data_IF_851641989581
#
_entry.id   IF_851641989581
#
_cell.length_a   1.000
_cell.length_b   1.000
_cell.length_c   1.000
_cell.angle_alpha   90.00
_cell.angle_beta   90.00
_cell.angle_gamma   90.00
#
_symmetry.space_group_name_H-M   'P 1'
#
loop_
_entity.id
_entity.type
_entity.pdbx_description
1 polymer ?
#
# COMPACT_ATOMS: atom_id res chain seq x y z
N UNK A 1 -6.55 13.65 45.33
CA UNK A 1 -5.43 12.71 45.63
C UNK A 1 -4.54 11.98 44.06
N UNK A 2 -5.37 11.44 43.14
CA UNK A 2 -4.43 10.59 42.09
C UNK A 2 -4.00 11.91 41.02
N UNK A 3 -4.60 12.97 41.21
CA UNK A 3 -3.77 14.32 39.78
C UNK A 3 -2.94 15.12 40.81
N UNK A 4 -3.30 14.80 42.45
CA UNK A 4 -2.23 15.81 42.81
C UNK A 4 -0.65 15.14 42.84
N UNK A 5 -0.83 13.42 42.95
CA UNK A 5 0.63 12.53 42.70
C UNK A 5 0.81 12.87 41.45
N UNK A 6 0.08 13.24 40.38
CA UNK A 6 0.26 13.14 39.18
C UNK A 6 0.99 14.48 38.69
N UNK A 7 0.75 15.25 39.38
CA UNK A 7 1.12 17.06 39.06
C UNK A 7 2.54 17.04 40.08
N UNK A 8 2.79 16.07 41.08
CA UNK A 8 4.05 16.04 41.86
C UNK A 8 4.94 15.23 41.11
N UNK A 9 4.37 13.98 40.55
CA UNK A 9 5.74 12.88 39.11
C UNK A 9 5.50 13.96 38.26
N UNK A 10 5.04 14.72 37.77
CA UNK A 10 5.28 16.08 36.78
C UNK A 10 6.22 17.12 37.02
N UNK A 11 6.53 17.63 38.82
CA UNK A 11 7.68 18.09 39.32
C UNK A 11 8.90 17.11 39.15
N UNK A 12 9.16 16.53 39.79
CA UNK A 12 10.18 15.35 39.99
C UNK A 12 10.43 14.93 38.43
N UNK A 13 9.92 14.89 37.50
CA UNK A 13 10.26 14.61 36.02
C UNK A 13 10.67 15.89 35.24
N UNK A 14 10.38 16.98 35.78
CA UNK A 14 11.01 18.18 35.75
C UNK A 14 12.44 18.57 35.89
N UNK A 15 12.53 17.96 37.36
CA UNK A 15 13.57 18.05 37.56
C UNK A 15 14.94 16.66 37.35
N UNK A 16 14.80 16.03 36.29
CA UNK A 16 14.92 15.06 35.78
C UNK A 16 15.41 13.55 36.74
N UNK A 17 14.65 13.15 37.51
CA UNK A 17 14.64 12.62 38.99
C UNK A 17 13.61 11.74 38.31
N UNK A 18 13.49 10.82 36.84
CA UNK A 18 12.43 9.88 36.32
C UNK A 18 12.32 8.60 37.40
N UNK A 19 13.10 7.93 38.08
CA UNK A 19 12.98 6.81 38.77
C UNK A 19 11.45 7.62 40.06
N UNK A 20 11.77 8.70 40.48
CA UNK A 20 10.64 9.46 41.53
C UNK A 20 9.58 9.49 40.74
N UNK A 21 9.45 10.12 40.12
CA UNK A 21 8.52 10.59 38.42
C UNK A 21 7.68 9.26 38.35
N UNK A 22 8.32 8.06 37.97
CA UNK A 22 7.83 6.87 38.05
C UNK A 22 6.90 6.45 39.09
N UNK A 23 7.67 6.34 40.86
CA UNK A 23 6.65 5.92 41.44
C UNK A 23 5.56 6.81 41.64
N UNK A 24 5.59 8.09 42.09
CA UNK A 24 4.67 9.04 42.29
C UNK A 24 3.38 8.76 40.79
N UNK A 25 3.91 8.35 39.55
CA UNK A 25 2.64 8.04 38.32
C UNK A 25 2.36 6.64 38.91
N UNK A 26 2.69 6.14 39.45
CA UNK A 26 2.55 4.57 39.66
C UNK A 26 2.01 4.40 41.11
N UNK A 27 1.84 5.47 41.76
CA UNK A 27 0.58 5.44 43.00
C UNK A 27 -0.32 5.97 42.22
N UNK A 28 -0.26 7.26 41.49
CA UNK A 28 -1.37 7.88 40.72
C UNK A 28 -2.39 7.03 40.47
N UNK A 29 -1.50 5.50 39.38
CA UNK A 29 -2.33 4.83 38.45
C UNK A 29 -2.82 3.56 39.16
N UNK A 30 -2.28 3.45 40.55
CA UNK A 30 -2.77 2.75 41.34
C UNK A 30 -4.28 3.15 42.23
N UNK A 31 -4.35 4.82 42.39
CA UNK A 31 -5.65 5.12 42.89
C UNK A 31 -6.39 5.35 41.81
N UNK A 32 -6.02 5.65 40.48
CA UNK A 32 -7.02 5.58 39.17
C UNK A 32 -6.15 5.24 37.80
N UNK A 33 -6.59 3.31 37.46
CA UNK A 33 -6.02 2.82 36.50
C UNK A 33 -6.42 3.05 35.33
N UNK A 34 -6.85 4.38 34.91
CA UNK A 34 -7.57 4.74 33.53
C UNK A 34 -7.20 6.00 33.47
N UNK A 35 -5.98 7.02 34.79
CA UNK A 35 -5.41 7.73 34.13
C UNK A 35 -4.58 8.08 33.32
N UNK A 36 -5.49 8.68 31.94
CA UNK A 36 -4.70 9.04 30.97
C UNK A 36 -3.36 9.46 30.84
N UNK A 37 -3.43 10.94 31.66
CA UNK A 37 -2.30 11.32 31.47
C UNK A 37 -1.04 10.95 32.44
N UNK A 38 -1.36 10.34 33.48
CA UNK A 38 -0.09 9.66 34.33
C UNK A 38 0.29 8.86 33.31
N UNK A 39 -0.61 7.68 32.73
CA UNK A 39 -0.18 6.68 31.88
C UNK A 39 1.02 7.53 30.75
N UNK A 40 0.79 8.27 30.21
CA UNK A 40 1.35 9.32 28.75
C UNK A 40 2.36 9.80 30.03
N UNK A 41 3.04 9.69 31.26
CA UNK A 41 3.64 11.00 31.84
C UNK A 41 4.57 10.10 32.49
N UNK A 42 4.25 8.69 32.64
CA UNK A 42 4.99 7.14 33.29
C UNK A 42 5.52 7.10 31.85
N UNK A 43 4.89 6.82 30.61
CA UNK A 43 5.63 6.14 29.09
C UNK A 43 6.83 7.41 28.84
N UNK A 44 6.68 8.37 29.30
CA UNK A 44 7.63 9.97 28.85
C UNK A 44 8.72 9.38 29.94
N UNK A 45 8.54 9.10 31.25
CA UNK A 45 9.68 9.08 32.08
C UNK A 45 10.47 7.66 32.17
N UNK A 46 9.66 6.88 31.95
CA UNK A 46 9.93 5.14 31.15
C UNK A 46 11.00 5.69 29.64
N UNK A 47 10.86 6.08 28.80
CA UNK A 47 11.61 6.56 28.16
C UNK A 47 12.89 7.29 28.68
N UNK A 48 12.94 8.34 29.11
CA UNK A 48 13.98 9.25 29.54
C UNK A 48 14.94 7.91 30.27
N UNK A 49 14.40 7.40 30.46
CA UNK A 49 15.62 6.09 31.31
C UNK A 49 15.93 5.13 30.31
N UNK A 50 15.62 5.19 28.98
CA UNK A 50 16.06 4.24 27.99
C UNK A 50 14.81 3.04 28.22
N UNK A 51 13.95 2.91 29.19
CA UNK A 51 13.19 1.96 29.08
C UNK A 51 11.96 1.42 28.07
N UNK A 52 12.32 1.64 26.67
CA UNK A 52 11.56 1.91 25.86
C UNK A 52 10.30 0.76 25.91
N UNK A 53 10.63 -0.65 26.19
CA UNK A 53 9.59 -1.11 25.87
C UNK A 53 8.42 -0.93 27.04
N UNK A 54 9.32 -1.15 28.30
CA UNK A 54 7.90 0.09 29.20
C UNK A 54 7.24 0.98 28.77
N UNK A 55 8.23 2.03 28.00
CA UNK A 55 7.32 3.50 27.22
C UNK A 55 6.32 2.65 26.84
N UNK A 56 6.14 1.89 25.56
CA UNK A 56 5.52 0.84 24.29
C UNK A 56 4.58 0.86 25.12
N UNK A 57 4.42 -0.52 26.39
CA UNK A 57 3.47 -1.22 27.06
C UNK A 57 2.67 0.54 27.80
N UNK A 58 3.50 1.43 28.67
CA UNK A 58 2.52 2.64 29.29
C UNK A 58 1.70 3.45 28.14
N UNK A 59 1.66 3.49 27.15
CA UNK A 59 1.26 4.11 25.92
C UNK A 59 0.32 3.51 25.15
N UNK A 60 0.73 2.41 25.11
CA UNK A 60 -0.53 1.25 24.03
C UNK A 60 -1.58 1.34 25.52
N UNK A 61 -1.52 1.49 26.54
CA UNK A 61 -2.65 1.33 27.97
C UNK A 61 -3.33 2.65 27.54
N UNK A 62 -2.61 4.23 27.81
CA UNK A 62 -3.07 5.22 27.57
C UNK A 62 -3.88 5.16 25.67
N UNK A 63 -3.77 4.91 25.01
CA UNK A 63 -4.54 4.92 24.09
C UNK A 63 -5.75 4.17 23.79
N UNK A 64 -5.46 2.84 25.00
CA UNK A 64 -6.57 1.64 24.73
C UNK A 64 -8.08 2.18 25.50
N UNK A 65 -7.22 3.02 26.54
CA UNK A 65 -7.86 4.20 27.81
C UNK A 65 -9.01 5.21 27.14
N UNK A 66 -8.27 6.15 26.43
CA UNK A 66 -8.80 7.35 25.65
C UNK A 66 -7.87 7.24 23.70
N UNK A 67 -8.07 7.28 22.82
CA UNK A 67 -7.72 7.44 21.66
C UNK A 67 -7.21 8.88 21.79
N UNK A 68 -6.07 9.25 21.77
CA UNK A 68 -5.55 10.43 22.24
C UNK A 68 -4.05 10.71 21.34
N UNK A 69 -3.99 11.97 20.79
CA UNK A 69 -2.48 12.32 20.05
C UNK A 69 -1.15 12.23 20.69
N UNK A 70 -1.30 12.17 21.81
CA UNK A 70 -0.42 12.03 22.79
C UNK A 70 0.02 10.63 22.99
N UNK A 71 -0.05 9.86 22.87
CA UNK A 71 -0.37 8.53 23.80
C UNK A 71 0.37 7.46 22.42
N UNK A 72 -0.33 8.22 21.15
CA UNK A 72 0.64 7.88 20.17
C UNK A 72 1.85 8.04 19.45
N UNK A 73 2.12 9.17 19.94
CA UNK A 73 3.60 10.18 19.99
C UNK A 73 4.57 9.33 20.94
N UNK A 74 4.11 9.35 22.00
CA UNK A 74 4.91 8.30 22.99
C UNK A 74 5.11 7.40 22.78
N UNK A 75 4.70 6.57 21.99
CA UNK A 75 4.61 5.27 21.42
C UNK A 75 5.76 5.17 20.40
N UNK A 76 5.65 5.85 19.67
CA UNK A 76 6.44 6.29 18.32
C UNK A 76 7.48 6.69 18.95
N UNK A 77 7.53 7.60 19.45
CA UNK A 77 8.90 8.10 20.22
C UNK A 77 10.01 6.79 20.70
N UNK A 78 9.52 6.14 21.36
CA UNK A 78 9.75 4.98 21.91
C UNK A 78 10.25 3.66 20.53
N UNK A 79 9.58 3.54 19.73
CA UNK A 79 9.71 2.80 18.50
C UNK A 79 10.84 3.27 17.70
N UNK A 80 11.09 4.99 18.00
CA UNK A 80 12.04 5.51 16.90
C UNK A 80 13.44 5.03 18.23
N UNK A 81 13.34 4.81 18.91
CA UNK A 81 14.56 4.88 20.10
C UNK A 81 15.07 3.59 20.03
N UNK A 82 14.15 2.48 19.76
CA UNK A 82 14.81 1.31 19.34
C UNK A 82 14.23 0.54 18.16
N UNK A 83 15.13 2.04 17.50
CA UNK A 83 15.12 1.48 16.12
C UNK A 83 14.37 0.89 14.82
N UNK A 84 12.61 0.69 15.62
CA UNK A 84 12.21 0.16 14.50
C UNK A 84 11.40 1.51 13.96
N UNK A 85 11.52 1.88 12.85
CA UNK A 85 11.72 3.40 12.37
C UNK A 85 10.30 3.08 11.52
N UNK A 86 9.97 1.66 10.81
CA UNK A 86 8.55 1.63 10.10
C UNK A 86 7.54 1.79 11.34
N UNK A 87 7.66 1.28 12.49
CA UNK A 87 6.73 1.34 13.65
C UNK A 87 6.50 2.47 14.19
N UNK A 88 7.90 3.24 14.32
CA UNK A 88 7.68 4.38 14.75
C UNK A 88 6.87 5.41 13.60
N UNK A 89 7.31 5.58 12.01
CA UNK A 89 6.47 6.07 11.09
C UNK A 89 4.60 5.86 11.21
N UNK A 90 4.37 4.10 11.03
CA UNK A 90 3.17 4.12 10.69
C UNK A 90 2.42 4.93 12.29
N UNK A 91 3.02 4.69 13.68
CA UNK A 91 2.47 5.27 14.68
C UNK A 91 2.34 6.94 14.86
N UNK A 92 3.00 7.76 14.26
CA UNK A 92 3.13 8.96 14.26
C UNK A 92 1.77 9.22 13.49
N UNK A 93 1.38 8.61 12.30
CA UNK A 93 0.76 9.05 11.08
C UNK A 93 -0.74 8.57 11.76
N UNK A 94 -1.02 7.69 12.85
CA UNK A 94 -1.87 7.63 13.67
C UNK A 94 -1.87 8.68 14.56
N UNK A 95 -1.17 9.27 15.09
CA UNK A 95 -1.35 10.08 16.23
C UNK A 95 -1.68 11.85 15.35
N UNK A 96 -1.47 11.75 14.04
CA UNK A 96 -1.81 12.93 13.27
C UNK A 96 -3.75 12.66 12.76
N UNK A 97 -3.48 11.73 11.99
CA UNK A 97 -5.45 11.11 12.28
C UNK A 97 -5.97 11.27 13.33
N UNK A 98 -5.31 11.42 14.43
CA UNK A 98 -6.09 11.09 15.68
C UNK A 98 -5.80 12.81 16.22
N UNK A 99 -5.13 13.58 16.02
CA UNK A 99 -4.65 15.25 16.21
C UNK A 99 -3.71 16.17 15.02
N UNK A 100 -4.71 16.25 14.31
CA UNK A 100 -4.20 16.62 12.79
C UNK A 100 -3.07 17.80 12.76
N UNK A 101 -3.07 18.80 14.06
CA UNK A 101 -2.49 20.11 14.62
C UNK A 101 -1.80 19.90 15.39
N UNK A 102 -1.15 18.66 15.69
CA UNK A 102 -0.12 18.48 16.22
C UNK A 102 1.17 18.66 15.49
N UNK A 103 1.86 19.46 15.57
CA UNK A 103 3.19 20.16 15.13
C UNK A 103 4.78 19.58 15.40
N UNK A 104 4.61 19.24 16.68
CA UNK A 104 5.85 18.19 16.92
C UNK A 104 5.71 16.81 16.44
N UNK A 105 4.45 16.17 16.14
CA UNK A 105 4.18 15.05 15.76
C UNK A 105 4.53 15.01 14.09
N UNK A 106 4.22 16.07 13.70
CA UNK A 106 4.39 16.17 12.18
C UNK A 106 6.06 15.95 11.87
N UNK A 107 6.74 17.20 12.44
CA UNK A 107 8.36 17.44 12.59
C UNK A 107 9.43 15.91 12.73
N UNK A 108 8.37 14.83 13.60
CA UNK A 108 8.95 13.93 14.42
C UNK A 108 8.94 12.99 12.74
N UNK A 109 7.77 13.13 12.69
CA UNK A 109 7.67 11.60 11.56
C UNK A 109 8.35 12.39 10.13
N UNK A 110 8.18 13.78 9.71
CA UNK A 110 9.30 14.09 8.71
C UNK A 110 11.07 13.74 9.25
N UNK A 111 11.38 13.80 10.36
CA UNK A 111 12.58 13.10 10.89
C UNK A 111 12.56 11.44 10.73
N UNK A 112 11.53 10.35 10.85
CA UNK A 112 11.73 9.64 10.97
C UNK A 112 11.77 8.70 9.53
N UNK A 113 10.69 9.75 8.39
CA UNK A 113 10.56 9.60 7.35
C UNK A 113 12.22 9.69 6.69
N UNK A 114 12.86 10.84 7.27
CA UNK A 114 13.91 11.29 6.79
C UNK A 114 15.01 10.17 6.83
N UNK A 115 14.79 9.49 8.05
CA UNK A 115 15.69 8.35 8.31
C UNK A 115 15.46 6.92 7.86
N UNK A 116 14.86 7.02 7.51
CA UNK A 116 14.06 5.76 6.59
C UNK A 116 14.22 5.57 5.53
N UNK A 117 14.28 7.50 4.64
CA UNK A 117 14.75 7.38 3.35
C UNK A 117 15.93 7.04 3.30
N UNK A 118 16.82 6.64 1.72
CA UNK A 118 18.23 6.31 1.96
C UNK A 118 18.52 7.97 1.65
N UNK A 119 19.55 8.09 2.29
CA UNK A 119 20.25 9.22 2.52
C UNK A 119 20.45 10.15 1.04
N UNK A 120 19.65 10.96 0.96
CA UNK A 120 20.19 11.92 -0.16
C UNK A 120 19.62 13.19 0.21
N UNK A 121 20.62 14.25 -0.05
CA UNK A 121 20.82 15.48 0.60
C UNK A 121 20.05 16.28 -0.59
N UNK A 122 19.04 17.17 -0.33
CA UNK A 122 18.68 18.54 -1.47
C UNK A 122 17.90 18.31 -2.03
N UNK A 123 16.57 19.21 -1.94
CA UNK A 123 15.81 19.74 -3.02
C UNK A 123 14.91 18.62 -3.75
N UNK A 124 13.30 19.28 -3.46
CA UNK A 124 12.06 19.26 -4.30
C UNK A 124 11.99 17.91 -4.80
N UNK A 125 10.52 17.37 -4.21
CA UNK A 125 10.23 15.85 -4.68
C UNK A 125 10.29 15.39 -6.26
N UNK A 126 11.19 15.29 -6.19
CA UNK A 126 11.28 14.15 -7.83
C UNK A 126 12.08 12.71 -7.25
N UNK A 127 11.25 12.07 -8.27
CA UNK A 127 11.53 10.54 -7.79
C UNK A 127 12.72 10.17 -8.30
N UNK A 128 12.75 9.06 -7.74
CA UNK A 128 13.93 7.18 -7.55
C UNK A 128 13.71 6.32 -6.72
N UNK A 129 12.83 5.43 -6.93
CA UNK A 129 12.88 3.75 -7.21
C UNK A 129 13.80 3.58 -6.36
N UNK A 130 13.11 2.85 -4.96
CA UNK A 130 13.26 1.03 -4.73
C UNK A 130 12.39 0.79 -4.04
N UNK A 131 10.89 0.44 -4.80
CA UNK A 131 9.32 0.27 -3.92
C UNK A 131 8.54 0.23 -4.67
N UNK A 132 9.00 -1.08 -5.81
CA UNK A 132 7.73 -1.85 -6.51
C UNK A 132 6.34 -0.89 -6.86
N UNK A 133 6.23 -0.10 -7.38
CA UNK A 133 5.77 0.44 -8.64
C UNK A 133 6.44 -0.19 -9.66
N UNK A 134 5.39 -1.34 -10.74
CA UNK A 134 6.33 -1.77 -11.54
C UNK A 134 7.20 -1.24 -12.73
N UNK A 135 8.39 -1.50 -12.23
CA UNK A 135 9.78 -1.09 -13.27
C UNK A 135 9.43 -0.81 -14.56
N UNK A 136 8.79 0.20 -15.01
CA UNK A 136 8.63 0.12 -16.62
C UNK A 136 10.08 0.89 -17.29
N UNK A 137 10.62 -0.33 -17.28
CA UNK A 137 11.80 0.19 -17.45
C UNK A 137 12.01 -0.74 -19.39
N UNK A 138 11.84 0.05 -19.97
CA UNK A 138 12.78 0.16 -21.56
C UNK A 138 13.96 0.59 -21.93
N UNK A 139 15.29 0.29 -21.77
CA UNK A 139 16.27 1.27 -22.00
C UNK A 139 15.71 2.23 -23.30
N UNK A 140 16.80 3.62 -22.81
CA UNK A 140 15.74 5.27 -23.71
C UNK A 140 15.75 4.82 -25.35
N UNK A 141 16.04 3.68 -25.68
CA UNK A 141 16.26 3.55 -27.36
C UNK A 141 15.40 2.33 -27.63
N UNK A 142 14.32 1.69 -26.90
CA UNK A 142 13.90 0.80 -27.32
C UNK A 142 12.24 1.08 -27.08
N UNK A 143 11.47 0.69 -28.54
CA UNK A 143 10.19 1.23 -28.55
C UNK A 143 9.00 0.25 -28.14
N UNK A 144 9.72 -1.26 -28.31
CA UNK A 144 8.74 -2.67 -28.43
C UNK A 144 8.20 -2.16 -26.94
N UNK A 145 8.59 -1.66 -25.90
CA UNK A 145 7.39 -1.89 -25.09
C UNK A 145 6.19 -1.11 -24.61
N UNK A 146 6.48 -0.18 -25.27
CA UNK A 146 5.83 1.50 -25.76
C UNK A 146 4.55 0.72 -26.53
N UNK A 147 4.79 -0.15 -27.45
CA UNK A 147 4.12 -0.72 -28.57
C UNK A 147 3.53 -1.94 -28.16
N UNK A 148 4.20 -2.87 -26.85
CA UNK A 148 3.07 -3.71 -26.50
C UNK A 148 2.03 -3.07 -25.09
N UNK A 149 2.11 -1.77 -24.80
CA UNK A 149 1.37 -1.17 -23.65
C UNK A 149 0.33 -0.75 -24.41
N UNK A 150 1.05 -0.03 -25.54
CA UNK A 150 -0.54 0.49 -26.91
C UNK A 150 -1.50 -0.84 -26.82
N UNK A 151 -0.65 -1.89 -27.23
CA UNK A 151 -1.51 -3.30 -28.15
C UNK A 151 -2.24 -3.88 -27.13
N UNK A 152 -2.15 -3.15 -25.66
CA UNK A 152 -2.59 -4.25 -24.32
C UNK A 152 -3.49 -3.26 -24.29
N UNK A 153 -3.64 -2.03 -24.30
CA UNK A 153 -4.79 -1.32 -24.57
C UNK A 153 -5.75 -1.35 -25.47
N UNK A 154 -5.26 -1.30 -26.90
CA UNK A 154 -6.25 -1.89 -27.59
C UNK A 154 -7.02 -3.25 -27.73
N UNK A 155 -6.44 -4.41 -27.49
CA UNK A 155 -7.25 -4.87 -27.27
C UNK A 155 -8.05 -5.23 -25.83
N UNK A 156 -8.02 -4.77 -24.76
CA UNK A 156 -8.77 -4.21 -23.65
C UNK A 156 -10.16 -3.52 -24.18
N UNK A 157 -9.70 -2.52 -25.39
CA UNK A 157 -10.95 -2.21 -25.72
C UNK A 157 -11.60 -2.58 -26.70
N UNK A 158 -11.07 -3.72 -27.41
CA UNK A 158 -11.61 -4.40 -28.25
C UNK A 158 -12.12 -5.32 -27.50
N UNK A 159 -12.09 -5.83 -26.03
CA UNK A 159 -12.70 -7.36 -25.73
C UNK A 159 -13.94 -6.31 -25.02
N UNK A 160 -14.02 -5.61 -24.81
CA UNK A 160 -15.32 -4.54 -23.93
C UNK A 160 -16.47 -4.77 -24.97
N UNK A 161 -15.42 -4.00 -26.45
CA UNK A 161 -16.70 -4.10 -27.37
C UNK A 161 -16.99 -5.16 -27.91
N UNK A 162 -16.60 -6.42 -28.18
CA UNK A 162 -17.04 -7.51 -28.62
C UNK A 162 -17.55 -8.41 -27.87
N UNK A 163 -17.66 -8.25 -26.56
CA UNK A 163 -18.75 -8.78 -25.32
C UNK A 163 -20.02 -8.85 -25.70
N UNK A 164 -20.13 -7.73 -26.57
CA UNK A 164 -22.10 -7.36 -27.27
C UNK A 164 -21.70 -7.75 -28.44
N UNK A 165 -21.05 -8.57 -28.89
CA UNK A 165 -21.28 -8.95 -30.13
C UNK A 165 -20.90 -10.53 -30.52
N UNK A 166 -19.89 -10.89 -30.31
CA UNK A 166 -19.46 -12.58 -30.15
C UNK A 166 -18.50 -13.17 -28.96
N UNK A 167 -19.32 -13.57 -28.01
CA UNK A 167 -18.44 -14.38 -26.99
C UNK A 167 -17.28 -14.98 -27.35
N UNK A 168 -17.14 -15.78 -28.01
CA UNK A 168 -15.90 -16.23 -28.79
C UNK A 168 -14.76 -15.50 -29.02
N UNK A 169 -15.23 -14.44 -29.90
CA UNK A 169 -14.30 -13.32 -30.26
C UNK A 169 -13.78 -12.72 -28.77
N UNK A 170 -14.48 -11.99 -28.41
CA UNK A 170 -14.13 -11.43 -27.07
C UNK A 170 -13.28 -12.20 -25.76
N UNK A 171 -13.61 -13.35 -26.11
CA UNK A 171 -12.71 -14.29 -25.00
C UNK A 171 -11.31 -14.64 -25.91
N UNK A 172 -11.14 -14.69 -27.38
CA UNK A 172 -10.01 -14.89 -28.18
C UNK A 172 -9.39 -13.50 -27.67
N UNK A 173 -9.85 -12.14 -27.79
CA UNK A 173 -9.28 -10.95 -28.02
C UNK A 173 -8.28 -11.11 -25.92
N UNK A 174 -9.36 -11.31 -25.13
CA UNK A 174 -9.15 -11.48 -23.85
C UNK A 174 -7.96 -12.60 -23.37
N UNK A 175 -7.36 -13.12 -23.99
CA UNK A 175 -6.35 -14.21 -24.21
C UNK A 175 -4.95 -13.83 -25.50
N UNK A 176 -5.70 -12.97 -25.76
CA UNK A 176 -4.34 -12.42 -26.38
C UNK A 176 -4.19 -10.83 -25.71
N UNK A 177 -4.13 -10.07 -24.47
CA UNK A 177 -4.48 -9.69 -23.94
C UNK A 177 -3.80 -9.98 -22.65
N UNK A 178 -3.94 -10.81 -22.19
CA UNK A 178 -3.07 -11.56 -21.34
C UNK A 178 -1.55 -11.71 -21.67
N UNK A 179 -1.42 -12.38 -23.02
CA UNK A 179 -0.43 -12.93 -24.29
C UNK A 179 0.90 -11.39 -24.18
N UNK A 180 -0.25 -10.56 -24.69
CA UNK A 180 0.70 -9.35 -24.91
C UNK A 180 1.01 -8.28 -23.44
N UNK A 181 0.35 -8.51 -22.47
CA UNK A 181 0.85 -8.16 -21.24
C UNK A 181 2.12 -9.00 -20.98
N UNK A 182 1.96 -10.41 -20.27
CA UNK A 182 3.23 -11.30 -20.17
C UNK A 182 4.59 -11.38 -21.01
N UNK A 183 4.07 -10.96 -22.69
CA UNK A 183 5.29 -10.44 -23.77
C UNK A 183 6.28 -9.12 -22.78
N UNK A 184 5.46 -8.45 -22.07
CA UNK A 184 5.49 -7.01 -21.70
C UNK A 184 6.58 -7.12 -20.27
N UNK A 185 5.61 -7.91 -19.65
CA UNK A 185 6.47 -8.20 -18.99
C UNK A 185 7.41 -8.81 -18.43
N UNK A 186 7.89 -9.75 -19.86
CA UNK A 186 8.60 -10.88 -19.50
C UNK A 186 10.32 -9.98 -20.63
N UNK A 187 9.88 -8.94 -21.11
CA UNK A 187 10.70 -7.51 -21.71
C UNK A 187 11.43 -6.99 -20.63
N UNK A 188 10.73 -7.05 -19.57
CA UNK A 188 11.13 -6.35 -18.32
C UNK A 188 11.68 -7.44 -17.19
N UNK A 189 11.54 -8.16 -17.22
CA UNK A 189 12.45 -9.37 -16.08
C UNK A 189 13.63 -9.71 -17.20
N UNK A 190 13.85 -9.71 -18.73
CA UNK A 190 15.03 -9.63 -19.20
C UNK A 190 16.26 -8.82 -19.00
N UNK A 191 15.07 -7.25 -19.15
CA UNK A 191 15.83 -5.98 -18.79
C UNK A 191 16.42 -5.84 -17.19
N UNK A 192 16.02 -6.12 -16.38
CA UNK A 192 16.55 -6.74 -15.03
C UNK A 192 17.15 -7.86 -14.82
N UNK A 193 17.69 -8.62 -15.64
CA UNK A 193 18.72 -9.21 -15.79
C UNK A 193 18.24 -11.14 -15.22
N UNK A 194 16.76 -11.33 -15.17
CA UNK A 194 16.15 -12.21 -14.08
C UNK A 194 15.96 -13.56 -15.36
N UNK A 195 16.18 -13.27 -16.24
CA UNK A 195 15.82 -14.63 -17.62
C UNK A 195 17.34 -15.43 -17.49
N UNK A 196 18.25 -15.13 -16.71
CA UNK A 196 19.37 -16.28 -16.58
C UNK A 196 19.61 -17.38 -15.76
N UNK A 197 19.48 -18.66 -16.15
CA UNK A 197 19.16 -19.68 -15.82
C UNK A 197 20.16 -19.82 -14.83
N UNK A 198 19.95 -19.92 -13.68
CA UNK A 198 20.35 -19.11 -12.21
C UNK A 198 19.41 -19.56 -11.11
N UNK A 199 19.45 -20.58 -10.13
CA UNK A 199 18.91 -21.04 -8.66
C UNK A 199 18.88 -19.59 -8.09
N UNK A 200 19.75 -18.71 -7.94
CA UNK A 200 19.58 -17.42 -7.38
C UNK A 200 19.09 -16.37 -7.90
N UNK A 201 18.93 -16.61 -9.31
CA UNK A 201 17.81 -15.52 -9.78
C UNK A 201 16.19 -16.38 -9.86
N UNK A 202 16.54 -17.14 -9.48
CA UNK A 202 14.84 -18.00 -9.68
C UNK A 202 14.29 -18.04 -8.16
N UNK A 203 15.46 -17.89 -7.35
CA UNK A 203 15.05 -17.41 -5.73
C UNK A 203 14.48 -16.33 -5.64
N UNK A 204 14.53 -15.06 -6.33
CA UNK A 204 14.47 -13.71 -6.17
C UNK A 204 12.92 -13.61 -6.95
N UNK A 205 12.27 -14.65 -8.13
CA UNK A 205 11.33 -14.24 -8.91
C UNK A 205 10.30 -13.89 -7.76
N UNK A 206 9.84 -14.84 -7.12
CA UNK A 206 8.76 -14.70 -5.80
C UNK A 206 8.84 -12.88 -5.36
N UNK A 207 9.83 -12.54 -5.08
CA UNK A 207 10.33 -11.07 -4.86
C UNK A 207 10.44 -9.88 -5.83
N UNK A 208 9.71 -10.62 -7.03
CA UNK A 208 9.80 -8.86 -8.51
C UNK A 208 8.81 -9.60 -8.76
N UNK A 209 7.81 -8.09 -8.55
CA UNK A 209 6.40 -7.98 -9.18
C UNK A 209 6.36 -8.32 -10.30
N UNK A 210 7.22 -8.04 -11.47
CA UNK A 210 7.19 -8.38 -12.95
C UNK A 210 6.87 -9.91 -13.39
N UNK A 211 7.77 -10.68 -12.74
CA UNK A 211 7.69 -12.26 -12.64
C UNK A 211 6.20 -12.27 -12.46
N UNK A 212 6.03 -11.91 -10.79
CA UNK A 212 4.37 -12.50 -10.58
C UNK A 212 3.26 -12.07 -11.47
N UNK A 213 3.50 -10.85 -12.29
CA UNK A 213 2.62 -10.89 -13.60
C UNK A 213 2.65 -11.75 -14.37
N UNK A 214 3.83 -12.08 -14.74
CA UNK A 214 4.67 -12.54 -16.22
C UNK A 214 3.64 -14.66 -15.48
N UNK A 215 3.48 -15.12 -14.83
CA UNK A 215 3.04 -16.22 -14.11
C UNK A 215 2.05 -16.14 -14.17
N UNK A 216 1.58 -15.20 -13.81
CA UNK A 216 -0.43 -14.82 -13.48
C UNK A 216 -0.93 -14.84 -15.25
N UNK A 217 -0.47 -13.99 -15.87
CA UNK A 217 -0.97 -14.02 -17.02
C UNK A 217 -0.63 -15.10 -18.00
N UNK A 218 0.13 -15.68 -17.95
CA UNK A 218 0.65 -17.00 -18.73
C UNK A 218 -0.67 -18.08 -18.51
N UNK A 219 -0.68 -18.01 -17.03
CA UNK A 219 -1.95 -19.15 -16.09
C UNK A 219 -3.40 -19.06 -16.54
N UNK A 220 -3.76 -17.68 -16.30
CA UNK A 220 -4.88 -17.10 -16.85
C UNK A 220 -5.21 -17.67 -18.17
N UNK A 221 -3.68 -17.30 -19.42
CA UNK A 221 -4.35 -17.48 -21.07
C UNK A 221 -4.51 -19.14 -21.11
N UNK A 222 -3.43 -19.91 -20.26
CA UNK A 222 -3.25 -21.25 -20.74
C UNK A 222 -4.60 -22.10 -19.84
N UNK A 223 -5.06 -21.76 -18.60
CA UNK A 223 -6.29 -22.33 -17.73
C UNK A 223 -7.80 -21.84 -18.36
N UNK A 224 -7.31 -20.87 -19.67
CA UNK A 224 -8.64 -20.18 -20.11
C UNK A 224 -10.15 -19.60 -19.27
N UNK A 225 -8.84 -19.08 -18.15
CA UNK A 225 -9.52 -17.86 -17.06
C UNK A 225 -10.41 -17.19 -17.64
N UNK A 226 -11.80 -16.63 -17.52
CA UNK A 226 -13.12 -16.00 -17.69
C UNK A 226 -12.46 -14.81 -17.95
N UNK A 227 -12.93 -13.87 -19.04
CA UNK A 227 -12.61 -12.25 -18.66
C UNK A 227 -12.75 -11.58 -17.24
N UNK A 228 -12.21 -10.87 -16.90
CA UNK A 228 -11.85 -10.03 -15.37
C UNK A 228 -12.30 -8.58 -15.54
N UNK A 229 -13.10 -7.87 -15.67
CA UNK A 229 -12.98 -6.24 -15.74
C UNK A 229 -12.20 -6.01 -15.09
N UNK A 230 -11.99 -6.27 -13.74
CA UNK A 230 -11.16 -5.01 -12.51
C UNK A 230 -9.60 -5.65 -13.28
N UNK A 231 -9.47 -6.45 -13.76
CA UNK A 231 -8.16 -7.03 -14.24
C UNK A 231 -7.76 -5.81 -15.62
N UNK A 232 -8.59 -6.47 -16.37
CA UNK A 232 -8.67 -5.14 -17.25
C UNK A 232 -8.45 -3.97 -17.09
N UNK A 233 -9.59 -3.40 -16.57
CA UNK A 233 -9.23 -1.74 -16.03
C UNK A 233 -8.18 -2.00 -15.16
N UNK A 234 -7.16 -2.51 -14.38
CA UNK A 234 -5.94 -2.11 -13.76
C UNK A 234 -5.02 -2.05 -14.91
N UNK A 235 -4.61 -3.33 -15.46
CA UNK A 235 -3.91 -3.21 -17.11
C UNK A 235 -4.12 -2.05 -17.82
N UNK A 236 -5.09 -1.74 -18.18
CA UNK A 236 -5.63 -0.58 -19.08
C UNK A 236 -4.99 0.74 -18.12
N UNK A 237 -4.90 0.88 -16.94
CA UNK A 237 -4.55 2.27 -16.24
C UNK A 237 -2.97 1.90 -16.32
N UNK A 238 -2.62 1.08 -16.08
CA UNK A 238 -0.70 0.89 -16.04
C UNK A 238 -0.23 1.04 -17.28
N UNK A 239 -0.62 0.49 -18.31
CA UNK A 239 -0.31 1.03 -19.67
C UNK A 239 -0.52 2.49 -19.89
N UNK A 240 -1.53 3.14 -19.44
CA UNK A 240 -2.08 4.56 -20.03
C UNK A 240 -0.75 5.16 -19.55
N UNK A 241 -0.36 5.06 -17.93
CA UNK A 241 0.40 6.02 -17.10
C UNK A 241 1.79 5.60 -17.24
N UNK A 242 2.51 4.43 -18.11
CA UNK A 242 3.50 3.99 -18.73
C UNK A 242 3.73 4.94 -20.35
N UNK A 243 2.56 4.84 -21.03
CA UNK A 243 2.61 5.14 -22.61
C UNK A 243 2.63 6.94 -21.95
N UNK A 244 2.09 7.66 -21.17
CA UNK A 244 1.50 9.41 -21.02
C UNK A 244 3.06 10.04 -21.24
N UNK A 245 3.99 9.57 -20.43
CA UNK A 245 5.49 10.33 -20.37
C UNK A 245 6.07 10.28 -21.41
N UNK A 246 5.85 9.50 -22.61
CA UNK A 246 6.43 8.95 -23.83
C UNK A 246 5.77 9.20 -25.00
N UNK A 247 4.48 9.95 -24.67
CA UNK A 247 3.75 9.98 -25.77
C UNK A 247 4.70 11.32 -27.44
N UNK A 248 5.58 11.88 -26.70
CA UNK A 248 6.21 12.30 -28.11
C UNK A 248 6.70 11.09 -29.11
N UNK A 249 7.35 9.92 -28.55
CA UNK A 249 7.71 9.23 -29.10
C UNK A 249 7.24 8.16 -30.32
N UNK A 250 5.77 8.89 -30.49
CA UNK A 250 4.61 8.10 -31.33
C UNK A 250 4.44 8.89 -32.41
N UNK A 251 5.21 10.44 -32.17
CA UNK A 251 4.92 11.51 -33.52
C UNK A 251 5.57 11.27 -34.48
N UNK A 252 5.06 11.35 -35.69
CA UNK A 252 5.23 10.57 -36.71
C UNK A 252 5.01 9.12 -36.88
N UNK A 253 4.81 8.33 -36.39
CA UNK A 253 4.56 6.54 -36.31
C UNK A 253 3.33 6.54 -35.79
N UNK A 254 2.60 7.30 -36.06
CA UNK A 254 0.75 7.16 -36.10
C UNK A 254 0.28 7.81 -36.60
N UNK A 255 -1.05 7.45 -37.40
CA UNK A 255 -1.48 8.18 -38.10
C UNK A 255 -1.80 9.91 -37.42
N UNK A 256 -1.39 11.48 -37.81
CA UNK A 256 -1.75 12.27 -37.15
C UNK A 256 -2.94 12.70 -36.62
N UNK A 257 -3.86 12.48 -37.22
CA UNK A 257 -5.50 12.18 -36.38
C UNK A 257 -5.62 11.75 -34.98
N UNK A 258 -4.77 10.31 -34.90
CA UNK A 258 -4.60 9.66 -33.73
C UNK A 258 -4.38 10.34 -32.90
N UNK A 259 -2.91 11.09 -33.52
CA UNK A 259 -1.78 11.21 -32.66
C UNK A 259 -2.58 13.06 -31.84
N UNK A 260 -2.91 13.32 -32.37
CA UNK A 260 -3.74 14.64 -32.20
C UNK A 260 -4.66 14.83 -31.20
N UNK A 261 -5.76 13.60 -31.42
CA UNK A 261 -6.71 13.41 -30.63
C UNK A 261 -5.94 12.65 -29.24
N UNK A 262 -5.12 11.60 -29.47
CA UNK A 262 -4.62 10.80 -28.22
C UNK A 262 -3.31 12.03 -27.41
N UNK A 263 -2.95 12.89 -27.83
CA UNK A 263 -1.93 13.70 -26.90
C UNK A 263 -2.84 14.56 -25.84
N UNK A 264 -3.83 14.88 -26.17
CA UNK A 264 -4.34 15.96 -24.86
C UNK A 264 -4.38 14.54 -23.53
N UNK A 265 -5.36 13.78 -24.11
CA UNK A 265 -5.53 12.64 -23.20
C UNK A 265 -4.26 12.10 -22.25
N UNK A 266 -3.06 11.94 -23.04
CA UNK A 266 -1.84 10.93 -22.57
C UNK A 266 -1.32 12.80 -21.34
N UNK A 267 -1.27 13.77 -21.84
CA UNK A 267 -1.32 14.83 -21.35
C UNK A 267 -1.94 14.92 -19.99
N UNK A 268 -3.59 14.98 -20.15
CA UNK A 268 -3.92 14.52 -18.02
C UNK A 268 -4.11 13.32 -17.76
N UNK A 269 -3.89 12.28 -18.23
CA UNK A 269 -3.11 10.69 -17.92
C UNK A 269 -1.83 11.31 -16.90
N UNK A 270 -0.67 11.54 -17.83
CA UNK A 270 0.92 12.22 -17.12
C UNK A 270 0.31 13.36 -15.92
N UNK A 271 0.07 14.19 -15.87
CA UNK A 271 -0.79 15.34 -14.81
C UNK A 271 -1.38 14.20 -13.43
N UNK A 272 -2.14 13.14 -14.06
CA UNK A 272 -2.83 12.41 -12.94
C UNK A 272 -1.97 11.20 -12.62
N UNK A 273 -1.43 10.83 -12.47
CA UNK A 273 -0.27 9.54 -12.35
C UNK A 273 -0.31 9.06 -11.34
N UNK A 274 -0.11 9.91 -9.94
CA UNK A 274 -0.91 9.30 -8.66
C UNK A 274 -1.95 8.88 -8.63
N UNK A 275 -2.62 9.74 -9.10
CA UNK A 275 -4.00 9.15 -9.40
C UNK A 275 -5.04 7.77 -10.00
N UNK A 276 -4.35 7.34 -11.00
CA UNK A 276 -4.44 6.70 -12.19
C UNK A 276 -4.11 5.29 -11.58
N UNK A 277 -2.43 5.66 -10.74
CA UNK A 277 -1.48 4.01 -10.02
C UNK A 277 -2.59 3.90 -8.94
N UNK A 278 -2.84 4.63 -7.96
CA UNK A 278 -4.24 4.40 -6.77
C UNK A 278 -5.38 3.29 -7.19
N UNK A 279 -6.13 4.39 -8.68
CA UNK A 279 -7.30 3.36 -8.86
C UNK A 279 -6.86 2.19 -9.60
N UNK A 280 -6.05 2.26 -10.28
CA UNK A 280 -5.29 0.69 -10.52
C UNK A 280 -4.94 0.05 -9.48
N UNK A 281 -4.37 0.13 -7.96
CA UNK A 281 -4.30 -0.40 -7.18
C UNK A 281 -6.10 -0.97 -6.31
N UNK A 282 -6.73 -0.25 -6.55
CA UNK A 282 -8.22 -0.33 -5.92
C UNK A 282 -8.74 -0.95 -6.82
N UNK A 283 -8.49 -1.17 -8.03
CA UNK A 283 -9.19 -2.39 -8.96
C UNK A 283 -8.74 -3.65 -8.74
N UNK A 284 -7.49 -3.31 -8.61
CA UNK A 284 -6.99 -5.03 -8.14
C UNK A 284 -7.16 -5.86 -6.35
N UNK A 285 -7.03 -4.75 -5.45
CA UNK A 285 -7.96 -4.73 -4.56
C UNK A 285 -9.48 -5.42 -4.21
N UNK A 286 -10.35 -4.94 -5.28
CA UNK A 286 -11.76 -5.19 -5.37
C UNK A 286 -11.64 -6.42 -6.11
N UNK A 287 -10.63 -6.91 -6.95
CA UNK A 287 -10.94 -7.83 -7.73
C UNK A 287 -10.05 -9.19 -7.02
N UNK A 288 -8.80 -9.02 -5.71
CA UNK A 288 -8.63 -9.92 -5.13
C UNK A 288 -10.25 -10.69 -3.77
N UNK A 289 -10.37 -9.24 -3.54
CA UNK A 289 -11.94 -9.38 -2.52
C UNK A 289 -13.02 -10.31 -3.68
N UNK A 290 -13.14 -10.08 -4.88
CA UNK A 290 -14.28 -10.70 -5.57
C UNK A 290 -13.74 -12.34 -5.46
N UNK A 291 -12.29 -12.69 -6.06
CA UNK A 291 -12.06 -13.82 -6.02
C UNK A 291 -11.84 -15.01 -4.67
N UNK A 292 -11.57 -14.42 -3.90
CA UNK A 292 -12.07 -14.80 -2.44
C UNK A 292 -13.24 -16.03 -2.15
N UNK A 293 -14.61 -14.97 -3.11
CA UNK A 293 -15.74 -15.25 -2.63
C UNK A 293 -16.29 -16.31 -4.05
N UNK A 294 -15.75 -16.04 -5.13
CA UNK A 294 -16.18 -16.26 -6.16
C UNK A 294 -15.66 -18.13 -6.57
N UNK A 295 -14.97 -18.80 -5.92
CA UNK A 295 -14.80 -20.01 -6.18
C UNK A 295 -13.98 -20.62 -7.32
N UNK A 296 -14.29 -19.77 -8.10
CA UNK A 296 -13.74 -20.06 -9.57
C UNK A 296 -12.45 -20.19 -9.93
N UNK A 297 -11.78 -21.50 -10.21
CA UNK A 297 -10.10 -21.70 -11.21
C UNK A 297 -9.45 -21.47 -9.51
N UNK A 298 -9.44 -22.61 -8.61
CA UNK A 298 -8.64 -22.86 -7.35
C UNK A 298 -7.38 -22.05 -7.97
N UNK A 299 -6.62 -22.74 -8.80
CA UNK A 299 -5.37 -22.70 -8.44
C UNK A 299 -4.93 -20.86 -9.39
N UNK A 300 -5.64 -20.56 -10.45
CA UNK A 300 -5.39 -19.06 -10.38
C UNK A 300 -5.68 -18.09 -9.42
N UNK A 301 -6.59 -18.60 -8.47
CA UNK A 301 -7.60 -17.73 -7.38
C UNK A 301 -5.69 -18.25 -6.48
N UNK A 302 -5.46 -18.74 -5.90
CA UNK A 302 -4.56 -18.83 -5.04
C UNK A 302 -3.08 -18.31 -5.41
N UNK A 303 -2.64 -18.65 -6.70
CA UNK A 303 -1.77 -17.63 -7.02
C UNK A 303 -2.00 -16.21 -7.37
N UNK A 304 -3.57 -15.84 -7.71
CA UNK A 304 -3.80 -14.30 -7.53
C UNK A 304 -3.66 -13.82 -6.39
N UNK A 305 -3.96 -14.37 -5.12
CA UNK A 305 -4.24 -13.98 -3.51
C UNK A 305 -2.33 -13.78 -3.26
N UNK A 306 -1.47 -14.67 -3.71
CA UNK A 306 -0.26 -14.41 -3.50
C UNK A 306 0.73 -13.60 -3.96
N UNK A 307 0.16 -13.10 -4.99
CA UNK A 307 0.44 -11.77 -6.03
C UNK A 307 -0.05 -10.46 -5.03
N UNK A 308 -1.23 -10.65 -4.40
CA UNK A 308 -1.46 -9.63 -4.24
C UNK A 308 -1.25 -9.57 -2.42
N UNK A 309 -0.80 -10.43 -1.74
CA UNK A 309 -0.22 -10.49 -0.82
C UNK A 309 1.09 -10.08 -0.62
N UNK A 310 1.88 -10.01 -1.72
CA UNK A 310 2.88 -9.22 -2.01
C UNK A 310 3.27 -8.16 -2.22
N UNK A 311 2.34 -8.13 -3.40
CA UNK A 311 2.15 -6.47 -3.15
C UNK A 311 1.34 -5.65 -2.34
N UNK A 312 0.52 -5.60 -1.26
CA UNK A 312 0.08 -5.25 -0.48
C UNK A 312 1.47 -4.88 0.61
N UNK A 313 2.16 -5.88 0.81
CA UNK A 313 3.50 -5.53 1.73
C UNK A 313 4.54 -4.64 0.83
N UNK A 314 4.67 -4.67 -0.17
CA UNK A 314 5.62 -3.53 -1.06
C UNK A 314 5.17 -2.30 -1.72
N UNK A 315 3.70 -2.62 -1.85
CA UNK A 315 3.11 -1.26 -2.81
C UNK A 315 2.32 -0.21 -1.67
N UNK A 316 2.47 0.83 -1.45
CA UNK A 316 2.25 2.04 -0.64
C UNK A 316 0.63 1.93 -1.22
N UNK A 317 0.54 2.33 -2.48
CA UNK A 317 -1.13 2.25 -3.09
C UNK A 317 -2.00 1.36 -2.86
N UNK A 318 -1.24 -0.15 -2.65
CA UNK A 318 -1.79 -0.76 -2.59
C UNK A 318 -2.68 -1.25 -1.05
N UNK A 319 -2.24 -0.55 0.03
CA UNK A 319 -2.30 -0.53 1.62
C UNK A 319 -3.21 0.62 1.51
N UNK A 320 -2.88 1.87 0.95
CA UNK A 320 -4.21 2.80 0.68
C UNK A 320 -5.15 2.16 0.53
N UNK A 321 -5.46 1.56 -0.85
CA UNK A 321 -6.50 0.74 -1.46
C UNK A 321 -6.94 -0.35 -0.43
N UNK A 322 -6.23 -1.21 0.06
CA UNK A 322 -7.16 -2.12 0.55
C UNK A 322 -7.80 -1.25 2.24
N UNK A 323 -7.22 -0.14 2.68
CA UNK A 323 -7.38 0.82 3.86
C UNK A 323 -9.16 1.26 3.39
N UNK A 324 -9.09 2.34 2.45
CA UNK A 324 -10.45 2.64 1.89
C UNK A 324 -11.15 1.52 1.96
N UNK A 325 -11.53 0.13 1.27
CA UNK A 325 -12.11 -0.57 1.19
C UNK A 325 -12.68 -0.84 2.65
N UNK A 326 -11.73 -1.47 3.89
CA UNK A 326 -12.02 -1.83 4.73
C UNK A 326 -12.85 -0.98 5.72
N UNK A 327 -12.32 0.35 5.65
CA UNK A 327 -13.07 1.78 6.28
C UNK A 327 -14.77 2.17 5.65
N UNK A 328 -14.62 1.62 4.23
CA UNK A 328 -15.76 1.93 3.52
C UNK A 328 -16.72 0.67 4.09
N UNK A 329 -16.46 -0.39 4.22
CA UNK A 329 -17.44 -1.71 4.41
C UNK A 329 -17.74 -1.68 5.91
N UNK A 330 -16.76 -1.35 6.73
CA UNK A 330 -17.07 -0.61 8.10
C UNK A 330 -18.07 0.32 8.33
N UNK A 331 -18.21 0.94 7.29
CA UNK A 331 -19.43 2.11 7.12
C UNK A 331 -20.80 1.19 7.07
N UNK A 332 -20.38 0.58 5.99
CA UNK A 332 -21.65 -0.59 5.44
C UNK A 332 -22.62 -1.01 6.43
N UNK A 333 -21.23 -2.01 7.40
CA UNK A 333 -21.58 -3.01 8.16
C UNK A 333 -22.26 -2.06 9.76
N UNK A 334 -22.09 -1.13 9.78
CA UNK A 334 -22.39 0.06 10.78
C UNK A 334 -24.40 0.20 10.25
N UNK A 335 -24.86 0.67 8.56
CA UNK A 335 -25.96 1.05 8.59
C UNK A 335 -26.77 -0.19 9.08
N UNK A 336 -28.01 0.49 9.16
CA UNK A 336 -29.15 -0.34 9.78
C UNK A 336 -29.59 -1.13 8.87
N UNK A 337 -29.21 -1.41 7.59
CA UNK A 337 -30.05 -2.63 6.45
C UNK A 337 -29.02 -2.98 6.01
N UNK A 338 -28.08 -3.63 6.85
CA UNK A 338 -26.50 -4.24 6.54
C UNK A 338 -27.40 -5.57 6.53
N UNK A 339 -27.21 -6.55 5.34
CA UNK A 339 -27.41 -7.74 5.72
C UNK A 339 -26.27 -8.99 6.06
N UNK A 340 -26.83 -9.86 7.46
CA UNK A 340 -25.91 -10.34 8.26
C UNK A 340 -24.64 -10.95 7.57
N UNK A 341 -25.34 -11.32 6.37
CA UNK A 341 -23.85 -12.29 5.43
C UNK A 341 -22.82 -11.25 5.13
N UNK A 342 -22.97 -10.57 5.02
CA UNK A 342 -21.74 -9.25 4.74
C UNK A 342 -21.08 -8.92 6.00
N UNK A 343 -21.57 -9.07 7.24
CA UNK A 343 -20.80 -8.57 8.65
C UNK A 343 -19.86 -10.63 8.87
N UNK A 344 -20.48 -11.55 8.72
CA UNK A 344 -19.46 -12.75 8.87
C UNK A 344 -18.54 -12.80 7.73
N UNK A 345 -18.46 -12.52 6.33
CA UNK A 345 -17.91 -13.20 5.40
C UNK A 345 -16.58 -11.85 5.58
N UNK A 346 -17.17 -10.89 5.78
CA UNK A 346 -15.96 -9.48 5.11
C UNK A 346 -15.63 -9.64 6.19
N UNK A 347 -15.62 -9.53 7.91
CA UNK A 347 -15.23 -9.47 9.12
C UNK A 347 -13.47 -10.59 8.51
N UNK A 348 -14.00 -11.63 8.72
CA UNK A 348 -12.96 -12.76 7.90
C UNK A 348 -11.84 -12.55 6.94
N UNK A 349 -12.19 -11.75 5.81
CA UNK A 349 -11.60 -11.27 4.71
C UNK A 349 -10.44 -10.13 5.34
N UNK A 350 -11.49 -9.00 6.05
CA UNK A 350 -10.14 -8.25 6.73
C UNK A 350 -8.83 -8.61 7.66
N UNK A 351 -10.11 -9.64 8.35
CA UNK A 351 -8.67 -9.79 9.39
C UNK A 351 -7.68 -11.06 9.00
N UNK A 352 -7.92 -11.86 7.74
CA UNK A 352 -6.99 -12.23 7.08
C UNK A 352 -6.23 -11.66 6.04
N UNK A 353 -6.58 -10.64 5.96
CA UNK A 353 -5.69 -9.20 5.25
C UNK A 353 -5.12 -8.41 5.94
N UNK A 354 -5.11 -8.55 7.25
CA UNK A 354 -4.25 -7.54 8.49
C UNK A 354 -3.78 -8.71 9.37
N UNK A 355 -3.55 -9.77 9.35
CA UNK A 355 -2.71 -11.29 9.83
C UNK A 355 -1.39 -11.17 8.68
N UNK A 356 -2.00 -11.05 7.42
CA UNK A 356 -0.98 -10.86 6.31
C UNK A 356 -0.11 -9.80 6.32
N UNK A 357 -0.76 -8.95 6.34
CA UNK A 357 0.20 -7.62 6.51
C UNK A 357 1.09 -7.40 7.62
N UNK A 358 0.83 -8.14 9.04
CA UNK A 358 1.98 -8.30 9.83
C UNK A 358 2.75 -9.30 9.81
N UNK A 359 2.14 -10.44 9.23
CA UNK A 359 3.11 -11.86 8.87
C UNK A 359 3.87 -11.51 7.48
#
# INVERSE_FOLDING_TARGET
MADELRLRGNAAYSNKNFDEAIKLYDEALQIDPKNTDALNNRSAANYSLGRYDAAVEDAKRSIKVSSNSKGFVRMADAYWKMGKLELARDTYELALSVGPNNQAAKDKLIQVRALIAPKHTGATYTQQTSGSGGGFAGGASDLMPLYLDAAVLLMCVAHIITMFISGSISLLLWRGALLTFAARQLIILRAAGMLTPNLETLKKWPGHFSSLYFVLCLLGAFLGVPPLHLLLAAMSMYSIVDLAPHAEKFQGKVPPMLFDRAQPLLAKAAASREILTGNAATCEAMLTFMLLFSGSSMIFNLAYIQFIKFRFRNDAFSRMAFSAIRQSVERLTKHRTCPPIVDKGFSKACDLLHRVGTS
#
